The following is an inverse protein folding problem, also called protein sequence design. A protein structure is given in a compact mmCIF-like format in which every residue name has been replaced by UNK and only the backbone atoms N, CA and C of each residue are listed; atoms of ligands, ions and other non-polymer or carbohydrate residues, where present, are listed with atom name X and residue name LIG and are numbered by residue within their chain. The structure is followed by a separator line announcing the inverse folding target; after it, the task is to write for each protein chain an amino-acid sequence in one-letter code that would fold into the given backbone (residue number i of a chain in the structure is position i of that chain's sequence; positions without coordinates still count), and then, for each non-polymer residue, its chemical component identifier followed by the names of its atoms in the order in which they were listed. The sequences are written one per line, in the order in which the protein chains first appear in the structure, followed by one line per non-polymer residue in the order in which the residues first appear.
data_IF_597012281262
#
_entry.id   IF_597012281262
#
_cell.length_a   1.000
_cell.length_b   1.000
_cell.length_c   1.000
_cell.angle_alpha   90.00
_cell.angle_beta   90.00
_cell.angle_gamma   90.00
#
_symmetry.space_group_name_H-M   'P 1'
#
loop_
_entity.id
_entity.type
_entity.pdbx_description
1 polymer ?
#
# COMPACT_ATOMS: atom_id res chain seq x y z
N UNK A 1 13.13 -10.34 4.65
CA UNK A 1 13.56 -9.60 5.59
C UNK A 1 12.09 -8.87 5.17
N UNK A 2 11.31 -8.51 6.31
CA UNK A 2 10.36 -7.33 5.87
C UNK A 2 10.80 -5.63 6.24
N UNK A 3 10.13 -4.93 6.01
CA UNK A 3 10.49 -3.34 6.09
C UNK A 3 8.54 -3.11 6.79
N UNK A 4 8.71 -1.96 7.12
CA UNK A 4 7.49 -1.37 7.77
C UNK A 4 7.67 0.15 7.60
N UNK A 5 6.46 0.70 6.68
CA UNK A 5 6.35 1.78 6.09
C UNK A 5 5.27 2.64 6.54
N UNK A 6 5.25 3.90 6.89
CA UNK A 6 4.35 4.80 7.20
C UNK A 6 3.55 5.48 6.19
N UNK A 7 2.36 5.62 5.90
CA UNK A 7 1.92 7.21 4.78
C UNK A 7 0.33 7.36 5.52
N UNK A 8 1.19 9.16 5.94
CA UNK A 8 0.28 9.93 6.26
C UNK A 8 -0.53 10.33 5.47
N UNK A 9 -1.97 10.60 5.90
CA UNK A 9 -2.80 11.34 5.30
C UNK A 9 -2.51 13.12 5.40
N UNK A 10 -3.16 13.30 4.39
CA UNK A 10 -2.41 15.01 3.81
C UNK A 10 -3.06 15.74 5.45
N UNK A 11 -3.89 15.77 6.23
CA UNK A 11 -4.22 16.55 6.85
C UNK A 11 -3.79 15.54 8.31
N UNK A 12 -2.76 14.15 8.22
CA UNK A 12 -2.00 13.80 9.46
C UNK A 12 -3.08 13.14 10.69
N UNK A 13 -4.44 13.03 10.10
CA UNK A 13 -5.18 12.28 11.11
C UNK A 13 -5.05 10.72 11.27
N UNK A 14 -4.69 10.42 10.11
CA UNK A 14 -4.54 8.22 10.21
C UNK A 14 -3.31 8.65 9.33
N UNK A 15 -3.44 7.31 9.28
CA UNK A 15 -1.93 6.56 8.79
C UNK A 15 -2.38 5.42 8.36
N UNK A 16 -1.57 5.16 7.24
CA UNK A 16 -1.53 3.48 6.40
C UNK A 16 -0.46 2.87 7.42
N UNK A 17 -0.26 1.68 7.60
CA UNK A 17 0.62 0.82 7.51
C UNK A 17 0.88 0.35 6.43
N UNK A 18 2.37 -0.18 5.74
CA UNK A 18 2.63 -0.99 4.65
C UNK A 18 3.57 -1.70 5.32
N UNK A 19 3.50 -3.22 5.48
CA UNK A 19 4.71 -4.05 5.64
C UNK A 19 4.73 -4.75 4.37
N UNK A 20 5.97 -4.83 3.88
CA UNK A 20 6.51 -5.45 3.01
C UNK A 20 7.46 -6.64 3.12
N UNK A 21 6.90 -7.62 2.73
CA UNK A 21 7.88 -9.05 3.32
C UNK A 21 7.76 -9.55 1.57
N UNK A 22 8.74 -10.99 1.68
CA UNK A 22 8.99 -11.81 0.74
C UNK A 22 7.73 -12.56 -0.11
N UNK A 23 6.38 -12.58 1.32
CA UNK A 23 5.55 -13.48 0.23
C UNK A 23 4.59 -12.29 -0.06
N UNK A 24 4.81 -11.01 -0.59
CA UNK A 24 3.58 -9.60 -0.47
C UNK A 24 3.71 -8.50 0.05
N UNK A 25 2.43 -8.21 0.44
CA UNK A 25 2.22 -6.99 0.78
C UNK A 25 1.01 -6.72 2.00
N UNK A 26 1.44 -6.51 2.95
CA UNK A 26 0.27 -6.11 4.38
C UNK A 26 -0.05 -4.70 4.35
N UNK A 27 -1.17 -4.02 3.90
CA UNK A 27 -1.60 -3.06 4.34
C UNK A 27 -2.70 -2.90 5.69
N UNK A 28 -2.30 -2.09 6.55
CA UNK A 28 -3.27 -1.91 7.90
C UNK A 28 -4.03 -0.89 7.82
N UNK A 29 -5.35 -0.40 7.37
CA UNK A 29 -6.28 0.75 7.03
C UNK A 29 -7.10 0.50 8.27
N UNK A 30 -7.62 1.65 9.18
CA UNK A 30 -8.47 1.56 10.20
C UNK A 30 -8.92 0.49 11.03
N UNK A 31 -7.53 -0.03 11.29
CA UNK A 31 -7.51 -1.15 12.26
C UNK A 31 -7.79 -2.41 11.40
N UNK A 32 -8.13 -2.85 10.05
CA UNK A 32 -8.02 -3.98 9.35
C UNK A 32 -7.09 -4.22 8.00
N UNK A 33 -6.98 -5.40 8.14
CA UNK A 33 -5.73 -5.53 7.89
C UNK A 33 -6.02 -6.17 6.27
N UNK A 34 -5.13 -6.17 5.11
CA UNK A 34 -5.61 -6.25 3.79
C UNK A 34 -3.76 -6.79 3.66
N UNK A 35 -4.18 -8.45 2.96
CA UNK A 35 -2.45 -8.97 2.40
C UNK A 35 -3.09 -9.02 0.74
N UNK A 36 -1.69 -8.72 0.36
CA UNK A 36 -1.30 -8.58 -1.75
C UNK A 36 -0.38 -9.74 -1.54
N UNK A 37 -0.65 -10.88 -2.32
CA UNK A 37 0.54 -11.77 -2.93
C UNK A 37 0.90 -10.57 -3.86
N UNK A 38 2.04 -11.16 -4.52
CA UNK A 38 3.32 -10.21 -5.54
C UNK A 38 2.35 -10.25 -6.91
N UNK A 39 1.30 -11.02 -7.19
CA UNK A 39 0.31 -11.09 -8.47
C UNK A 39 -0.24 -9.95 -8.65
N UNK A 40 -0.89 -9.64 -7.25
CA UNK A 40 -1.92 -8.77 -6.77
C UNK A 40 -0.95 -7.64 -6.62
N UNK A 41 -0.22 -7.79 -5.92
CA UNK A 41 0.72 -6.13 -6.08
C UNK A 41 1.36 -5.68 -7.66
N UNK A 42 2.06 -6.19 -7.99
CA UNK A 42 1.79 -5.91 -9.85
C UNK A 42 0.62 -5.47 -10.49
N UNK A 43 -0.06 -5.96 -10.02
CA UNK A 43 -1.36 -5.32 -10.98
C UNK A 43 -1.62 -4.41 -10.23
N UNK A 44 -1.69 -4.07 -8.97
CA UNK A 44 -2.31 -2.75 -8.29
C UNK A 44 -1.01 -1.60 -8.70
N UNK A 45 0.19 -1.94 -9.11
CA UNK A 45 1.35 -0.78 -9.40
C UNK A 45 1.10 -0.17 -10.68
N UNK A 46 0.51 -1.16 -11.59
CA UNK A 46 0.01 -0.09 -12.73
C UNK A 46 -1.57 0.50 -12.98
N UNK A 47 -2.38 0.06 -11.57
CA UNK A 47 -3.44 0.88 -11.86
C UNK A 47 -3.19 1.96 -10.69
N UNK A 48 -2.47 1.92 -9.97
CA UNK A 48 -1.56 2.95 -9.07
C UNK A 48 -0.99 4.38 -10.65
N UNK A 49 0.07 3.49 -10.53
CA UNK A 49 0.28 4.46 -11.75
C UNK A 49 -0.03 5.40 -12.86
N UNK A 50 -1.39 4.48 -13.55
CA UNK A 50 -2.20 5.04 -14.17
C UNK A 50 -3.69 5.71 -13.62
N UNK A 51 -3.14 5.90 -12.56
CA UNK A 51 -3.82 6.51 -11.68
C UNK A 51 -3.23 8.08 -11.57
N UNK A 52 -1.91 8.06 -11.33
CA UNK A 52 -1.06 8.84 -10.98
C UNK A 52 -0.80 9.67 -12.16
N UNK A 53 -0.38 8.93 -13.16
CA UNK A 53 -0.94 10.21 -14.67
C UNK A 53 -1.77 10.48 -14.48
N UNK A 54 -2.87 10.54 -14.69
CA UNK A 54 -4.53 10.91 -14.64
C UNK A 54 -4.64 11.78 -13.73
N UNK A 55 -3.85 12.08 -12.63
CA UNK A 55 -4.39 13.31 -11.89
C UNK A 55 -3.67 14.76 -11.96
N UNK A 56 -3.27 14.55 -13.13
CA UNK A 56 -1.55 15.65 -13.67
C UNK A 56 -2.57 16.35 -15.18
#
# INVERSE_FOLDING_TARGET
MGKLHLIFSKDLDDAMLVYTHENGVRFTIDGKEIELDPWKVQALIQILVDFDKGVK
#
